data_IF_579069949334
#
_entry.id   IF_579069949334
#
_cell.length_a   1.000
_cell.length_b   1.000
_cell.length_c   1.000
_cell.angle_alpha   90.00
_cell.angle_beta   90.00
_cell.angle_gamma   90.00
#
_symmetry.space_group_name_H-M   'P 1'
#
loop_
_entity.id
_entity.type
_entity.pdbx_description
1 polymer ?
#
# COMPACT_ATOMS: atom_id res chain seq x y z
N UNK A 1 1.61 -1.01 -2.89
CA UNK A 1 0.35 -0.83 -3.60
C UNK A 1 -0.44 0.47 -3.10
N UNK A 2 -1.16 0.53 -3.59
CA UNK A 2 -2.10 1.59 -3.64
C UNK A 2 -3.55 1.36 -2.82
N UNK A 3 -4.48 1.34 -2.11
CA UNK A 3 -5.53 1.21 -2.24
C UNK A 3 -6.33 2.41 -2.35
N UNK A 4 -7.30 2.74 -3.20
CA UNK A 4 -8.06 3.45 -3.38
C UNK A 4 -9.54 3.57 -3.13
N UNK A 5 -9.88 4.89 -2.78
CA UNK A 5 -11.61 4.66 -2.66
C UNK A 5 -12.39 4.02 -3.61
N UNK A 6 -13.44 3.36 -3.45
CA UNK A 6 -14.22 3.57 -4.48
C UNK A 6 -14.94 4.37 -5.24
N UNK A 7 -15.82 5.24 -4.53
CA UNK A 7 -16.44 6.43 -4.24
C UNK A 7 -15.09 7.90 -4.61
N UNK A 8 -15.28 8.85 -4.81
CA UNK A 8 -14.57 9.57 -4.89
C UNK A 8 -14.78 10.71 -3.72
N UNK A 9 -14.53 10.54 -2.72
CA UNK A 9 -14.05 11.84 -0.98
C UNK A 9 -12.73 12.57 -1.22
N UNK A 10 -13.04 13.74 -0.98
CA UNK A 10 -11.90 14.83 -0.92
C UNK A 10 -10.96 14.40 0.27
N UNK A 11 -11.63 13.86 1.38
CA UNK A 11 -10.93 14.00 2.73
C UNK A 11 -11.46 12.68 3.64
N UNK A 12 -10.59 11.80 4.38
CA UNK A 12 -10.82 10.77 5.01
C UNK A 12 -11.92 10.99 5.82
N UNK A 13 -12.21 12.19 6.52
CA UNK A 13 -13.72 12.59 7.01
C UNK A 13 -14.58 12.44 6.67
N UNK A 14 -14.89 13.13 5.26
CA UNK A 14 -16.09 12.60 4.89
C UNK A 14 -16.75 11.50 4.58
N UNK A 15 -15.97 10.70 4.31
CA UNK A 15 -16.18 9.05 4.58
C UNK A 15 -16.88 8.65 5.49
N UNK A 16 -18.65 7.87 4.82
CA UNK A 16 -19.38 7.43 6.00
C UNK A 16 -19.00 6.18 6.85
N UNK A 17 -19.35 6.11 7.80
CA UNK A 17 -18.12 5.04 9.03
C UNK A 17 -18.34 3.66 8.32
N UNK A 18 -19.69 3.24 7.81
CA UNK A 18 -19.51 2.24 7.08
C UNK A 18 -18.40 1.78 5.85
N UNK A 19 -18.47 3.11 5.05
CA UNK A 19 -17.73 3.08 3.68
C UNK A 19 -16.35 3.11 4.49
N UNK A 20 -15.88 4.16 5.53
CA UNK A 20 -14.53 3.88 6.06
C UNK A 20 -14.10 2.64 6.51
N UNK A 21 -15.10 1.95 6.99
CA UNK A 21 -14.71 0.44 7.53
C UNK A 21 -14.28 -0.69 6.75
N UNK A 22 -14.48 -0.47 5.45
CA UNK A 22 -14.60 -1.11 4.36
C UNK A 22 -13.43 -1.09 3.77
N UNK A 23 -13.22 0.32 3.72
CA UNK A 23 -11.83 1.12 3.00
C UNK A 23 -10.75 0.27 4.12
N UNK A 24 -10.94 0.86 5.18
CA UNK A 24 -9.57 -0.29 6.19
C UNK A 24 -9.59 -1.75 6.04
N UNK A 25 -10.61 -2.03 5.79
CA UNK A 25 -10.84 -3.69 5.73
C UNK A 25 -9.89 -3.61 4.39
N UNK A 26 -9.88 -3.32 3.54
CA UNK A 26 -9.34 -3.63 2.58
C UNK A 26 -7.77 -2.93 2.49
N UNK A 27 -7.55 -2.27 2.93
CA UNK A 27 -6.41 -1.66 3.36
C UNK A 27 -5.64 -2.87 4.48
N UNK A 28 -6.23 -3.06 5.60
CA UNK A 28 -5.59 -4.39 6.01
C UNK A 28 -5.53 -5.51 5.45
N UNK A 29 -6.56 -6.07 4.11
CA UNK A 29 -6.18 -7.71 3.55
C UNK A 29 -4.46 -7.37 2.82
N UNK A 30 -4.74 -5.78 2.30
CA UNK A 30 -3.70 -5.77 1.17
C UNK A 30 -2.87 -5.58 2.14
N UNK A 31 -2.23 -5.14 3.22
CA UNK A 31 -1.43 -5.02 4.10
C UNK A 31 -0.97 -6.50 4.29
N UNK A 32 -2.11 -7.42 4.93
CA UNK A 32 -1.40 -9.10 4.85
C UNK A 32 -0.90 -9.10 4.19
N UNK A 33 -1.68 -9.13 2.66
CA UNK A 33 -0.84 -9.69 1.54
C UNK A 33 0.16 -9.16 1.15
N UNK A 34 0.93 -7.98 0.87
CA UNK A 34 2.07 -7.40 1.36
C UNK A 34 2.83 -7.98 2.07
N UNK A 35 2.80 -7.98 3.56
CA UNK A 35 3.38 -8.02 4.64
C UNK A 35 3.89 -10.15 4.33
N UNK A 36 2.82 -10.86 3.78
CA UNK A 36 3.61 -12.30 3.36
C UNK A 36 4.50 -12.31 2.35
N UNK A 37 4.94 -11.37 1.64
CA UNK A 37 5.75 -11.09 0.63
C UNK A 37 6.75 -11.53 1.22
N UNK A 38 8.38 -12.04 0.10
CA UNK A 38 9.64 -12.57 1.03
C UNK A 38 10.35 -11.06 1.04
N UNK A 39 10.73 -11.32 2.37
CA UNK A 39 12.33 -10.70 2.88
C UNK A 39 11.33 -9.18 3.72
N UNK A 40 9.75 -8.85 3.37
CA UNK A 40 8.93 -8.20 3.85
C UNK A 40 9.13 -8.24 5.25
N UNK A 41 9.35 -7.46 6.54
CA UNK A 41 9.27 -7.05 8.00
C UNK A 41 8.28 -6.55 8.46
N UNK A 42 7.90 -5.38 7.70
CA UNK A 42 6.74 -4.35 8.29
C UNK A 42 6.00 -3.82 7.16
N UNK A 43 4.85 -2.98 7.24
CA UNK A 43 4.45 -2.48 6.39
C UNK A 43 3.74 -1.41 6.97
N UNK A 44 4.18 -0.75 6.35
CA UNK A 44 3.76 1.10 6.75
C UNK A 44 2.35 1.81 5.45
N UNK A 45 1.15 1.63 6.65
CA UNK A 45 0.25 2.44 5.60
C UNK A 45 0.49 4.13 5.72
N UNK A 46 -0.06 4.59 4.50
CA UNK A 46 -0.35 5.82 4.96
C UNK A 46 -1.53 7.06 3.90
N UNK A 47 -2.47 7.34 4.63
CA UNK A 47 -3.44 8.19 3.86
C UNK A 47 -3.11 9.64 3.85
N UNK A 48 -3.01 9.75 2.59
CA UNK A 48 -2.18 11.69 2.36
C UNK A 48 -3.13 12.02 1.15
N UNK A 49 -3.35 13.82 1.15
CA UNK A 49 -3.81 14.33 0.15
C UNK A 49 -3.42 15.17 -0.38
N UNK A 50 -2.01 15.69 0.08
CA UNK A 50 -2.11 17.31 -0.56
C UNK A 50 -1.58 17.73 -2.05
N UNK A 51 -1.77 16.65 -2.99
CA UNK A 51 -1.78 16.69 -4.56
C UNK A 51 -2.62 15.92 -4.88
N UNK A 52 -2.96 14.83 -4.52
CA UNK A 52 -4.33 13.93 -4.96
C UNK A 52 -5.08 14.13 -3.91
N UNK A 53 -6.63 14.73 -3.65
CA UNK A 53 -7.35 14.76 -3.35
C UNK A 53 -8.38 13.49 -2.96
N UNK A 54 -8.03 12.79 -4.08
CA UNK A 54 -8.97 11.65 -4.07
C UNK A 54 -8.58 10.39 -2.69
N UNK A 55 -9.31 10.04 -1.90
CA UNK A 55 -8.85 8.84 -0.44
C UNK A 55 -8.32 7.96 -1.20
N UNK A 56 -7.09 7.56 -0.90
CA UNK A 56 -6.38 6.44 -1.16
C UNK A 56 -4.94 6.67 0.17
N UNK A 57 -4.78 5.00 0.14
CA UNK A 57 -3.42 4.72 1.33
C UNK A 57 -2.99 4.04 0.35
N UNK A 58 -1.76 4.37 0.86
CA UNK A 58 -0.09 3.55 0.64
C UNK A 58 0.37 2.94 1.92
N UNK A 59 0.29 1.59 0.72
CA UNK A 59 0.71 0.29 1.32
C UNK A 59 2.13 -0.16 0.66
N UNK A 60 3.40 -0.11 1.96
CA UNK A 60 4.22 0.31 1.37
C UNK A 60 5.28 -0.81 2.33
N UNK A 61 5.74 -2.24 1.63
CA UNK A 61 6.61 -3.01 2.46
C UNK A 61 8.17 -2.16 2.87
N UNK A 62 8.09 -2.99 3.61
CA UNK A 62 9.78 -2.36 4.64
C UNK A 62 10.53 -4.14 5.07
N UNK A 63 12.33 -3.40 4.35
CA UNK A 63 12.38 -4.98 4.90
C UNK A 63 13.99 -4.25 5.22
N UNK A 64 14.29 -5.45 5.95
CA UNK A 64 16.41 -5.38 6.62
C UNK A 64 16.60 -4.45 5.48
N UNK A 65 18.01 -3.91 6.04
CA UNK A 65 18.72 -3.41 5.29
C UNK A 65 18.53 -2.26 4.32
N UNK A 66 17.09 -1.50 4.37
CA UNK A 66 16.45 -0.41 3.41
C UNK A 66 17.51 0.78 4.27
N UNK A 67 18.14 1.55 2.70
CA UNK A 67 19.06 2.75 3.36
C UNK A 67 18.42 4.05 4.23
N UNK A 68 16.83 3.73 4.42
CA UNK A 68 15.94 4.53 4.87
C UNK A 68 15.35 3.95 5.91
N UNK A 69 15.49 3.09 6.94
CA UNK A 69 15.46 1.99 7.76
C UNK A 69 15.09 3.52 8.94
N UNK A 70 14.05 3.09 9.61
CA UNK A 70 13.66 4.24 10.40
C UNK A 70 13.40 5.29 10.27
N UNK A 71 13.29 5.82 9.03
CA UNK A 71 12.44 6.96 8.64
C UNK A 71 11.40 7.09 7.80
N UNK A 72 10.51 7.74 7.62
CA UNK A 72 9.23 7.92 6.96
C UNK A 72 9.50 7.17 5.11
N UNK A 73 8.24 6.79 4.45
CA UNK A 73 9.21 5.61 3.16
C UNK A 73 9.38 6.87 2.16
N UNK A 74 9.23 8.00 1.99
CA UNK A 74 9.81 9.00 0.86
C UNK A 74 11.02 9.40 1.77
N UNK A 75 11.76 9.87 3.08
CA UNK A 75 12.36 10.29 3.35
C UNK A 75 13.95 9.66 3.15
N UNK A 76 14.47 10.13 2.63
CA UNK A 76 15.95 9.91 1.51
C UNK A 76 15.64 8.34 0.71
N UNK A 77 14.41 8.17 0.00
CA UNK A 77 14.34 7.12 -0.88
C UNK A 77 14.86 6.99 -1.90
N UNK A 78 15.63 5.79 -1.68
CA UNK A 78 16.00 5.25 -3.52
C UNK A 78 15.31 5.84 -4.54
N UNK A 79 15.97 6.67 -5.66
CA UNK A 79 15.25 6.89 -7.13
C UNK A 79 14.38 6.01 -7.32
N UNK A 80 13.26 6.02 -7.95
CA UNK A 80 12.67 5.61 -8.04
C UNK A 80 12.68 4.79 -9.26
N UNK A 81 12.36 3.12 -9.45
CA UNK A 81 12.69 2.51 -10.37
C UNK A 81 11.65 1.06 -10.92
N UNK A 82 11.92 1.20 -12.47
CA UNK A 82 10.34 0.81 -12.69
C UNK A 82 10.85 -0.47 -12.85
N UNK A 83 9.84 -1.61 -12.44
CA UNK A 83 10.05 -3.32 -12.94
C UNK A 83 10.24 -3.60 -13.68
N UNK A 84 11.05 -4.34 -14.82
CA UNK A 84 10.40 -5.25 -15.69
C UNK A 84 9.96 -5.46 -15.83
N UNK A 85 9.34 -6.19 -17.06
CA UNK A 85 7.86 -6.54 -17.49
C UNK A 85 7.55 -8.31 -16.75
N UNK A 86 8.74 -8.85 -16.50
CA UNK A 86 8.80 -10.42 -15.91
C UNK A 86 8.52 -10.20 -14.42
N UNK A 87 8.98 -9.58 -13.99
CA UNK A 87 9.07 -9.37 -12.14
C UNK A 87 7.75 -8.40 -11.87
N UNK A 88 7.26 -7.55 -12.62
CA UNK A 88 5.83 -6.93 -13.05
C UNK A 88 4.83 -7.81 -12.35
N UNK A 89 5.02 -9.16 -13.65
CA UNK A 89 4.20 -9.87 -13.64
C UNK A 89 4.13 -11.02 -12.46
N UNK A 90 5.18 -11.54 -12.52
CA UNK A 90 5.24 -12.12 -11.56
C UNK A 90 4.47 -11.87 -9.88
N UNK A 91 5.46 -10.79 -9.53
CA UNK A 91 4.81 -10.34 -8.71
C UNK A 91 3.23 -9.63 -8.34
N UNK A 92 3.01 -9.57 -9.95
CA UNK A 92 1.17 -9.01 -9.53
C UNK A 92 0.51 -10.48 -9.71
N UNK A 93 0.95 -11.86 -9.83
CA UNK A 93 0.26 -12.92 -9.97
C UNK A 93 0.10 -13.18 -8.68
N UNK A 94 1.66 -13.06 -8.26
CA UNK A 94 1.59 -13.52 -6.07
C UNK A 94 0.77 -13.24 -5.51
N UNK A 95 0.69 -11.48 -5.80
CA UNK A 95 0.15 -10.46 -5.18
C UNK A 95 -1.85 -10.82 -4.98
N UNK A 96 -2.08 -11.43 -6.29
CA UNK A 96 -3.13 -11.59 -6.32
C UNK A 96 -3.91 -12.91 -5.78
N UNK A 97 -2.92 -14.19 -5.86
CA UNK A 97 -3.07 -15.02 -5.18
C UNK A 97 -3.07 -15.12 -3.63
N UNK A 98 -2.36 -13.80 -2.92
CA UNK A 98 -2.04 -13.91 -1.77
C UNK A 98 -3.57 -12.64 -1.40
N UNK A 99 -4.05 -12.53 -2.17
CA UNK A 99 -5.22 -11.14 -1.98
C UNK A 99 -6.37 -12.33 -1.87
N UNK A 100 -6.73 -13.28 -2.78
CA UNK A 100 -7.90 -14.16 -2.85
C UNK A 100 -7.78 -14.94 -1.08
N UNK A 101 -6.67 -15.61 -0.87
CA UNK A 101 -6.26 -15.94 0.09
C UNK A 101 -6.88 -15.45 1.92
N UNK A 102 -6.60 -13.97 1.51
CA UNK A 102 -6.96 -13.12 2.68
C UNK A 102 -8.09 -12.61 3.06
#
# INVERSE_FOLDING_TARGET
>A
MIVSAHEHYEHLDEMPAGVLAAFMADVTRTSRAVRSLDGVERVNVAVLGNREPHVHAHVIPRRAGEVNAGKAPWDEAPPRRSLNDWNRLALTRQLRSLLDES
#
